data_IF_386679706483
#
_entry.id   IF_386679706483
#
_cell.length_a   1.000
_cell.length_b   1.000
_cell.length_c   1.000
_cell.angle_alpha   90.00
_cell.angle_beta   90.00
_cell.angle_gamma   90.00
#
_symmetry.space_group_name_H-M   'P 1'
#
loop_
_entity.id
_entity.type
_entity.pdbx_description
1 polymer ?
#
# COMPACT_ATOMS: atom_id res chain seq x y z
N UNK A 1 -30.93 34.31 -54.88
CA UNK A 1 -30.59 34.53 -53.61
C UNK A 1 -31.28 32.88 -52.89
N UNK A 2 -32.50 32.48 -52.99
CA UNK A 2 -33.01 31.21 -52.39
C UNK A 2 -32.23 30.29 -52.69
N UNK A 3 -32.50 29.69 -54.10
CA UNK A 3 -31.69 28.75 -54.98
C UNK A 3 -30.62 28.24 -54.84
N UNK A 4 -29.01 29.63 -54.18
CA UNK A 4 -27.62 29.02 -53.50
C UNK A 4 -28.37 28.68 -52.12
N UNK A 5 -28.79 29.34 -51.16
CA UNK A 5 -29.13 28.50 -50.13
C UNK A 5 -29.64 27.02 -50.12
N UNK A 6 -30.28 26.66 -51.18
CA UNK A 6 -30.79 25.05 -51.37
C UNK A 6 -29.65 24.52 -52.00
N UNK A 7 -28.80 25.32 -52.66
CA UNK A 7 -27.67 24.23 -53.74
C UNK A 7 -26.48 24.16 -52.54
N UNK A 8 -26.47 24.94 -51.36
CA UNK A 8 -25.06 25.17 -50.05
C UNK A 8 -26.04 23.94 -49.24
N UNK A 9 -26.87 24.17 -49.04
CA UNK A 9 -27.72 22.83 -47.97
C UNK A 9 -27.42 21.50 -48.42
N UNK A 10 -27.50 21.37 -49.82
CA UNK A 10 -27.52 20.16 -50.86
C UNK A 10 -26.30 19.66 -50.57
N UNK A 11 -25.30 20.38 -51.07
CA UNK A 11 -23.46 20.64 -51.27
C UNK A 11 -23.20 20.24 -49.85
N UNK A 12 -23.62 20.61 -48.44
CA UNK A 12 -23.50 20.12 -47.06
C UNK A 12 -23.87 18.95 -47.09
N UNK A 13 -25.43 18.77 -46.98
CA UNK A 13 -25.84 17.24 -47.02
C UNK A 13 -24.88 16.12 -47.49
N UNK A 14 -24.62 16.18 -48.73
CA UNK A 14 -24.07 15.32 -49.55
C UNK A 14 -22.61 15.30 -49.16
N UNK A 15 -22.02 16.17 -48.60
CA UNK A 15 -20.47 16.19 -47.72
C UNK A 15 -20.32 15.44 -46.46
N UNK A 16 -21.79 15.65 -45.77
CA UNK A 16 -21.79 14.69 -44.51
C UNK A 16 -22.06 13.58 -44.72
N UNK A 17 -23.12 12.90 -45.72
CA UNK A 17 -22.78 11.71 -46.10
C UNK A 17 -21.82 11.28 -46.42
N UNK A 18 -21.02 11.74 -46.99
CA UNK A 18 -19.63 11.39 -47.75
C UNK A 18 -18.73 10.82 -46.53
N UNK A 19 -18.53 11.76 -45.58
CA UNK A 19 -18.10 11.82 -44.53
C UNK A 19 -18.53 10.76 -43.77
N UNK A 20 -19.89 10.26 -43.38
CA UNK A 20 -19.97 9.39 -42.81
C UNK A 20 -19.49 8.01 -43.36
N UNK A 21 -20.13 7.89 -44.74
CA UNK A 21 -19.31 6.93 -45.30
C UNK A 21 -18.33 6.11 -45.43
N UNK A 22 -17.18 6.98 -45.17
CA UNK A 22 -15.99 6.78 -45.28
C UNK A 22 -15.67 6.50 -43.81
N UNK A 23 -16.19 7.23 -42.50
CA UNK A 23 -15.96 6.88 -41.53
C UNK A 23 -16.58 5.45 -40.71
N UNK A 24 -17.66 5.03 -41.38
CA UNK A 24 -17.84 3.27 -41.37
C UNK A 24 -17.11 2.54 -42.43
N UNK A 25 -16.24 2.37 -43.65
CA UNK A 25 -15.30 1.98 -43.96
C UNK A 25 -14.45 1.58 -43.35
N UNK A 26 -13.50 2.79 -42.51
CA UNK A 26 -12.75 2.87 -42.00
C UNK A 26 -13.19 1.46 -40.41
N UNK A 27 -13.98 2.49 -39.85
CA UNK A 27 -14.63 1.28 -38.98
C UNK A 27 -14.37 -0.38 -38.87
N UNK A 28 -15.45 -0.59 -39.94
CA UNK A 28 -15.39 -1.59 -40.36
C UNK A 28 -13.91 -2.60 -40.90
N UNK A 29 -13.09 -1.87 -41.34
CA UNK A 29 -11.94 -2.34 -41.74
C UNK A 29 -11.04 -2.71 -40.43
N UNK A 30 -10.91 -1.31 -39.45
CA UNK A 30 -10.11 -1.56 -38.42
C UNK A 30 -10.90 -2.64 -37.55
N UNK A 31 -12.05 -3.05 -36.90
CA UNK A 31 -13.05 -4.03 -36.42
C UNK A 31 -12.17 -5.51 -37.31
N UNK A 32 -12.26 -5.43 -38.67
CA UNK A 32 -11.78 -7.05 -39.39
C UNK A 32 -10.36 -7.17 -38.62
N UNK A 33 -9.45 -5.80 -38.75
CA UNK A 33 -8.17 -5.83 -38.19
C UNK A 33 -7.90 -6.82 -36.71
N UNK A 34 -8.94 -5.89 -35.92
CA UNK A 34 -8.98 -6.08 -34.66
C UNK A 34 -9.07 -7.22 -34.55
N UNK A 35 -10.34 -8.03 -35.22
CA UNK A 35 -10.93 -9.64 -34.91
C UNK A 35 -9.69 -10.94 -35.45
N UNK A 36 -8.64 -10.05 -36.79
CA UNK A 36 -8.35 -10.56 -37.25
C UNK A 36 -6.60 -11.05 -36.04
N UNK A 37 -6.41 -9.96 -35.61
CA UNK A 37 -5.34 -10.04 -34.57
C UNK A 37 -5.41 -10.53 -33.41
N UNK A 38 -6.83 -10.95 -32.94
CA UNK A 38 -7.11 -11.64 -31.79
C UNK A 38 -7.48 -12.63 -31.87
N UNK A 39 -7.78 -12.88 -33.36
CA UNK A 39 -7.62 -14.38 -33.67
C UNK A 39 -5.82 -14.88 -33.90
N UNK A 40 -5.19 -14.16 -34.36
CA UNK A 40 -3.91 -14.57 -34.32
C UNK A 40 -3.52 -14.72 -33.13
N UNK A 41 -3.73 -14.02 -32.15
CA UNK A 41 -3.21 -14.51 -30.48
C UNK A 41 -3.75 -15.50 -30.04
N UNK A 42 -5.16 -15.68 -30.29
CA UNK A 42 -5.34 -16.79 -29.76
C UNK A 42 -5.08 -17.96 -30.37
N UNK A 43 -4.64 -17.82 -31.82
CA UNK A 43 -3.96 -19.38 -32.11
C UNK A 43 -2.32 -19.28 -31.67
N UNK A 44 -1.85 -17.95 -31.40
CA UNK A 44 -0.26 -18.00 -30.76
C UNK A 44 -0.55 -18.47 -29.11
N UNK A 45 -1.48 -18.00 -28.24
CA UNK A 45 -1.95 -18.14 -27.28
C UNK A 45 -2.33 -19.93 -26.82
N UNK A 46 -2.90 -20.37 -27.79
CA UNK A 46 -3.43 -21.59 -28.06
C UNK A 46 -1.93 -22.71 -28.28
N UNK A 47 -1.49 -22.34 -29.02
CA UNK A 47 -0.05 -22.83 -29.44
C UNK A 47 1.08 -23.03 -28.13
N UNK A 48 0.73 -21.94 -27.76
CA UNK A 48 1.84 -22.08 -26.71
C UNK A 48 1.02 -22.21 -25.33
N UNK A 49 -0.25 -22.55 -25.26
CA UNK A 49 -1.21 -23.10 -23.62
C UNK A 49 -0.69 -24.91 -24.03
N UNK A 50 -0.14 -25.09 -25.19
CA UNK A 50 -0.20 -26.90 -25.34
C UNK A 50 1.47 -27.29 -24.82
N UNK A 51 2.15 -25.89 -24.92
CA UNK A 51 3.28 -26.16 -24.28
C UNK A 51 3.92 -26.09 -22.70
N UNK A 52 2.81 -24.85 -22.25
CA UNK A 52 2.94 -24.55 -20.60
C UNK A 52 1.75 -24.00 -20.25
N UNK A 53 1.29 -24.18 -18.81
CA UNK A 53 0.28 -24.35 -18.08
C UNK A 53 0.18 -22.72 -17.08
N UNK A 54 -0.02 -21.92 -18.04
CA UNK A 54 0.17 -20.57 -17.67
C UNK A 54 -0.86 -20.04 -17.68
N UNK A 55 -2.12 -20.30 -17.57
CA UNK A 55 -3.61 -19.54 -17.60
C UNK A 55 -3.70 -19.50 -15.78
N UNK A 56 -3.02 -19.97 -14.90
CA UNK A 56 -3.10 -20.09 -13.75
C UNK A 56 -3.06 -18.53 -12.91
N UNK A 57 -2.09 -17.96 -13.33
CA UNK A 57 -1.46 -16.70 -13.02
C UNK A 57 -2.16 -15.48 -13.15
N UNK A 58 -3.19 -15.08 -13.84
CA UNK A 58 -4.06 -14.27 -13.87
C UNK A 58 -5.13 -14.17 -12.48
N UNK A 59 -5.94 -15.72 -12.46
CA UNK A 59 -6.52 -16.26 -10.83
C UNK A 59 -5.68 -16.03 -9.61
N UNK A 60 -4.28 -16.35 -10.01
CA UNK A 60 -3.39 -16.66 -8.90
C UNK A 60 -2.80 -14.87 -8.15
N UNK A 61 -3.15 -13.98 -8.91
CA UNK A 61 -2.45 -12.79 -8.09
C UNK A 61 -3.57 -12.12 -6.83
N UNK A 62 -4.94 -12.99 -6.94
CA UNK A 62 -5.99 -12.98 -6.25
C UNK A 62 -5.58 -13.31 -4.55
N UNK A 63 -5.49 -14.41 -5.21
CA UNK A 63 -4.70 -15.82 -3.98
C UNK A 63 -3.33 -15.02 -3.71
N UNK A 64 -2.62 -14.70 -4.42
CA UNK A 64 -1.43 -14.08 -4.16
C UNK A 64 -1.40 -12.76 -3.00
N UNK A 65 -2.16 -12.04 -3.14
CA UNK A 65 -3.01 -10.67 -2.59
C UNK A 65 -3.08 -11.08 -1.19
N UNK A 66 -4.23 -12.21 -1.08
CA UNK A 66 -4.96 -12.71 0.14
C UNK A 66 -3.46 -13.48 0.88
N UNK A 67 -2.60 -14.31 0.02
CA UNK A 67 -1.45 -15.39 1.02
C UNK A 67 -0.70 -14.38 1.47
N UNK A 68 -0.35 -13.20 0.83
CA UNK A 68 0.39 -12.00 1.76
C UNK A 68 0.19 -11.53 2.59
N UNK A 69 -1.39 -11.32 2.80
CA UNK A 69 -2.13 -10.75 4.00
C UNK A 69 -2.21 -11.41 4.97
N UNK A 70 -2.29 -12.81 4.43
CA UNK A 70 -2.32 -14.09 5.38
C UNK A 70 -0.75 -14.25 6.15
N UNK A 71 0.23 -13.45 5.06
CA UNK A 71 1.81 -13.98 5.81
C UNK A 71 2.29 -12.89 6.49
N UNK A 72 1.76 -11.50 6.54
CA UNK A 72 2.02 -10.21 7.03
C UNK A 72 0.96 -10.74 8.52
N UNK A 73 0.26 -11.20 8.37
CA UNK A 73 -0.44 -11.81 9.77
C UNK A 73 -0.14 -12.85 10.43
N UNK A 74 0.36 -13.89 9.87
CA UNK A 74 1.16 -15.07 10.48
C UNK A 74 2.46 -14.39 11.18
N UNK A 75 3.43 -13.58 10.14
CA UNK A 75 4.23 -12.95 10.81
C UNK A 75 4.21 -11.94 12.08
N UNK A 76 3.05 -11.13 12.07
CA UNK A 76 2.40 -10.35 13.34
C UNK A 76 2.33 -11.22 13.81
N UNK A 77 1.71 -12.65 13.80
CA UNK A 77 1.44 -13.61 15.08
C UNK A 77 2.73 -13.77 15.68
N UNK A 78 3.81 -14.35 14.69
CA UNK A 78 5.07 -14.44 15.73
C UNK A 78 5.87 -13.63 16.31
N UNK A 79 5.69 -12.29 15.33
CA UNK A 79 5.69 -10.86 16.17
C UNK A 79 5.69 -10.63 17.42
N UNK A 80 4.19 -11.02 17.65
CA UNK A 80 3.86 -10.99 19.11
C UNK A 80 4.17 -11.86 19.91
N UNK A 81 4.11 -13.37 19.53
CA UNK A 81 5.11 -14.22 20.25
C UNK A 81 6.42 -13.85 20.42
N UNK A 82 7.47 -13.46 19.86
CA UNK A 82 8.42 -13.03 20.03
C UNK A 82 8.41 -12.03 20.85
N UNK A 83 6.96 -11.13 21.10
CA UNK A 83 6.93 -9.76 21.98
C UNK A 83 6.44 -10.47 23.81
N UNK A 84 5.97 -11.88 23.54
CA UNK A 84 5.98 -12.69 25.02
C UNK A 84 6.54 -13.05 25.91
N UNK A 85 8.42 -12.88 24.91
CA UNK A 85 9.22 -13.36 25.87
C UNK A 85 9.07 -12.21 26.54
N UNK A 86 9.65 -12.40 27.86
CA UNK A 86 9.97 -11.36 28.88
C UNK A 86 11.37 -10.00 28.95
N UNK A 87 12.05 -11.25 28.42
CA UNK A 87 13.93 -10.48 27.73
C UNK A 87 13.75 -10.01 27.10
N UNK A 88 13.34 -10.23 25.54
CA UNK A 88 13.12 -9.68 24.37
C UNK A 88 12.35 -8.49 24.36
N UNK A 89 11.08 -8.57 24.94
CA UNK A 89 10.08 -7.41 25.43
C UNK A 89 10.92 -6.77 26.15
N UNK A 90 11.65 -6.26 27.07
CA UNK A 90 12.62 -5.58 28.17
C UNK A 90 13.88 -5.14 26.65
N UNK A 91 14.63 -5.87 26.70
CA UNK A 91 15.16 -5.21 25.48
C UNK A 91 14.95 -4.68 24.32
N UNK A 92 13.49 -4.88 23.46
CA UNK A 92 13.05 -4.03 22.86
C UNK A 92 12.93 -2.75 23.30
N UNK A 93 11.69 -2.70 24.12
CA UNK A 93 11.23 -1.58 25.25
C UNK A 93 12.74 -0.45 25.46
N UNK A 94 13.60 -1.10 26.24
CA UNK A 94 15.16 -0.57 26.24
C UNK A 94 15.48 0.32 25.01
N UNK A 95 15.54 -0.70 23.67
CA UNK A 95 15.96 -0.23 22.80
C UNK A 95 15.23 1.12 21.51
N UNK A 96 13.84 0.98 22.34
CA UNK A 96 12.88 2.09 21.65
C UNK A 96 13.08 3.15 22.30
N UNK A 97 13.04 3.17 24.34
CA UNK A 97 13.35 4.27 24.92
C UNK A 97 14.50 4.82 24.34
N UNK A 98 15.60 4.50 24.37
CA UNK A 98 16.80 5.30 23.35
C UNK A 98 16.35 5.25 22.52
N UNK A 99 15.90 5.27 21.54
CA UNK A 99 15.45 6.06 20.25
C UNK A 99 14.56 7.22 20.32
N UNK A 100 13.75 7.12 21.20
CA UNK A 100 12.69 8.34 21.59
C UNK A 100 13.65 9.60 22.38
N UNK A 101 14.49 8.92 23.24
CA UNK A 101 15.17 9.76 23.79
C UNK A 101 16.23 10.99 23.11
N UNK A 102 17.08 9.83 22.02
CA UNK A 102 17.71 10.50 21.24
C UNK A 102 17.37 11.14 20.26
N UNK A 103 15.81 10.98 19.68
CA UNK A 103 15.46 12.04 18.59
C UNK A 103 14.69 13.52 19.28
N UNK A 104 14.85 13.31 20.54
CA UNK A 104 13.97 14.70 21.39
C UNK A 104 14.81 15.47 22.12
N UNK A 105 16.23 14.85 22.78
CA UNK A 105 17.18 15.08 23.56
C UNK A 105 18.97 15.21 22.82
N UNK A 106 19.37 15.96 23.77
CA UNK A 106 20.54 15.83 23.08
C UNK A 106 21.52 14.49 24.17
N UNK A 107 22.35 13.74 23.39
CA UNK A 107 22.94 12.41 24.13
C UNK A 107 23.41 13.20 25.58
N UNK A 108 24.07 14.38 25.72
CA UNK A 108 24.37 14.95 27.14
C UNK A 108 23.64 15.12 28.33
N UNK A 109 22.28 14.77 27.85
CA UNK A 109 20.93 15.23 28.61
C UNK A 109 20.08 14.19 28.77
N UNK A 110 20.75 12.78 28.69
CA UNK A 110 20.18 11.73 29.25
C UNK A 110 21.32 10.46 29.68
N UNK A 111 21.06 9.35 29.89
CA UNK A 111 21.44 8.47 30.30
C UNK A 111 20.89 7.22 30.16
N UNK A 112 21.02 6.12 29.76
CA UNK A 112 20.06 4.87 29.54
C UNK A 112 21.22 4.22 30.48
N UNK A 113 20.18 3.17 31.20
CA UNK A 113 20.62 1.51 32.28
C UNK A 113 21.52 2.47 32.99
N UNK A 114 20.83 3.31 33.91
CA UNK A 114 21.03 4.31 35.06
C UNK A 114 21.83 3.54 36.05
N UNK A 115 22.23 3.32 36.98
CA UNK A 115 22.17 2.74 38.19
C UNK A 115 22.72 3.83 39.23
N UNK A 116 22.27 4.17 39.85
CA UNK A 116 22.21 5.18 41.25
C UNK A 116 23.37 4.57 42.33
N UNK A 117 23.82 5.32 42.92
CA UNK A 117 24.66 5.03 43.79
C UNK A 117 24.47 4.44 45.41
N UNK A 118 22.81 4.40 45.17
CA UNK A 118 22.28 3.51 46.14
C UNK A 118 22.29 1.88 45.80
N UNK A 119 22.16 1.76 44.61
CA UNK A 119 22.41 -0.17 44.05
C UNK A 119 21.03 0.01 42.97
N UNK A 120 20.14 1.00 43.14
CA UNK A 120 18.92 1.08 41.95
C UNK A 120 18.76 1.17 40.76
N UNK A 121 18.67 0.63 40.26
CA UNK A 121 18.61 0.90 38.51
C UNK A 121 17.34 1.12 38.20
N UNK A 122 17.40 2.00 36.71
CA UNK A 122 16.41 2.34 35.94
C UNK A 122 16.62 2.68 34.75
N UNK A 123 15.26 2.55 33.77
CA UNK A 123 16.16 2.25 32.65
C UNK A 123 16.47 3.44 31.77
N UNK A 124 15.99 4.84 32.31
CA UNK A 124 16.86 5.70 31.43
C UNK A 124 16.78 7.51 32.70
N UNK A 125 17.94 7.80 32.90
CA UNK A 125 17.33 8.93 33.51
C UNK A 125 17.79 10.32 32.58
N UNK A 126 16.67 11.16 32.88
CA UNK A 126 17.12 12.74 32.04
C UNK A 126 17.97 13.84 32.93
N UNK A 127 18.88 14.47 32.60
CA UNK A 127 19.18 15.55 33.22
C UNK A 127 18.99 16.82 32.98
N UNK A 128 18.33 17.48 34.00
CA UNK A 128 17.84 18.82 33.86
C UNK A 128 18.92 19.56 34.81
N UNK A 129 19.54 20.54 34.58
CA UNK A 129 20.34 20.61 35.31
C UNK A 129 21.27 20.05 36.43
N UNK A 130 21.23 20.01 38.06
CA UNK A 130 21.65 20.04 38.37
C UNK A 130 21.01 18.49 39.18
N UNK A 131 19.59 18.21 38.55
CA UNK A 131 18.24 17.60 38.97
C UNK A 131 18.54 16.37 38.03
N UNK A 132 17.91 15.07 38.36
CA UNK A 132 18.13 13.91 37.34
C UNK A 132 16.81 12.98 37.47
N UNK A 133 16.07 12.73 36.67
CA UNK A 133 14.21 12.47 36.27
C UNK A 133 14.50 11.15 35.91
N UNK A 134 14.44 10.05 37.18
CA UNK A 134 14.26 8.70 36.40
C UNK A 134 13.10 8.44 35.49
N UNK A 135 13.36 7.57 34.88
CA UNK A 135 12.09 6.85 33.85
C UNK A 135 12.60 5.05 34.25
N UNK A 136 11.31 4.65 34.46
CA UNK A 136 10.79 3.44 34.29
C UNK A 136 9.84 2.98 32.77
N UNK A 137 10.25 2.67 32.09
CA UNK A 137 9.57 2.48 30.73
C UNK A 137 9.10 0.98 30.69
N UNK A 138 7.43 0.79 30.96
CA UNK A 138 6.53 -0.44 30.82
C UNK A 138 5.53 -0.36 29.79
N UNK A 139 6.98 -1.17 28.73
CA UNK A 139 5.89 -1.85 27.52
C UNK A 139 4.91 -2.32 27.87
N UNK A 140 3.87 -2.56 27.88
CA UNK A 140 2.01 -3.50 28.13
C UNK A 140 2.23 -3.90 26.27
N UNK A 141 1.82 -4.80 26.15
CA UNK A 141 1.29 -5.40 24.83
C UNK A 141 0.06 -5.32 24.42
N UNK A 142 -0.78 -4.91 25.84
CA UNK A 142 -2.60 -4.34 25.47
C UNK A 142 -2.42 -3.32 25.02
N UNK A 143 -1.82 -2.30 25.62
CA UNK A 143 -1.65 -1.29 25.13
C UNK A 143 -1.26 -1.11 23.06
N UNK A 144 -0.28 -1.67 22.91
CA UNK A 144 -0.04 -1.89 21.57
C UNK A 144 -1.53 -2.55 20.76
N UNK A 145 -1.82 -3.47 21.33
CA UNK A 145 -3.03 -4.40 20.47
C UNK A 145 -4.40 -3.45 20.25
N UNK A 146 -4.45 -2.62 21.53
CA UNK A 146 -5.94 -1.92 21.62
C UNK A 146 -5.57 -0.80 20.05
N UNK A 147 -4.53 -0.06 20.37
CA UNK A 147 -4.12 0.93 18.88
C UNK A 147 -4.26 0.80 17.50
N UNK A 148 -3.96 -0.83 17.25
CA UNK A 148 -4.05 -1.50 16.19
C UNK A 148 -5.86 -1.94 15.66
N UNK A 149 -6.15 -2.15 16.90
CA UNK A 149 -8.21 -2.50 16.45
C UNK A 149 -8.79 -0.69 16.83
N UNK A 150 -8.18 0.19 16.46
CA UNK A 150 -9.40 1.37 16.22
C UNK A 150 -9.11 1.94 14.55
N UNK A 151 -9.40 1.14 13.96
CA UNK A 151 -9.71 1.88 12.21
C UNK A 151 -10.42 2.86 12.46
N UNK A 152 -9.84 4.18 12.38
CA UNK A 152 -10.54 5.85 11.97
C UNK A 152 -11.94 5.76 12.36
N UNK A 153 -12.35 6.07 13.74
CA UNK A 153 -13.60 6.58 13.72
C UNK A 153 -13.77 8.15 13.05
N UNK A 154 -14.93 7.76 12.01
CA UNK A 154 -14.34 9.15 11.54
C UNK A 154 -15.56 9.71 13.04
N UNK A 155 -15.16 11.28 13.14
CA UNK A 155 -15.72 11.87 13.45
C UNK A 155 -17.18 12.14 12.67
N UNK A 156 -18.32 12.12 13.36
CA UNK A 156 -19.45 12.54 12.85
C UNK A 156 -19.59 14.00 12.36
N UNK A 157 -19.36 14.45 11.35
CA UNK A 157 -19.20 16.21 10.88
C UNK A 157 -20.34 16.83 11.51
N UNK A 158 -20.38 17.95 11.96
CA UNK A 158 -20.63 19.59 12.34
C UNK A 158 -21.41 19.61 10.98
#
# INVERSE_FOLDING_TARGET
>A
MIWIIVALFLAFAIAVILIVLKISSQMNERLNQMNQALQAAHQTIGQNLSSFGTVKEQLGKLEATHAQILEISRNLSSFQELLRAPKFRGQMGETLLENLLSQVLPKEHFHTQYRFKSGEAVDAVIRLGERLVSIDAKFSLENFQKKEIHPGRQEPGQ
#
